data_IF_893031666905
#
_entry.id   IF_893031666905
#
_cell.length_a   1.000
_cell.length_b   1.000
_cell.length_c   1.000
_cell.angle_alpha   90.00
_cell.angle_beta   90.00
_cell.angle_gamma   90.00
#
_symmetry.space_group_name_H-M   'P 1'
#
loop_
_entity.id
_entity.type
_entity.pdbx_description
1 polymer ?
#
# COMPACT_ATOMS: atom_id res chain seq x y z
N UNK A 1 13.61 -10.65 8.58
CA UNK A 1 13.45 -9.51 8.12
C UNK A 1 14.04 -8.58 7.30
N UNK A 2 14.22 -8.62 6.21
CA UNK A 2 14.79 -7.91 5.17
C UNK A 2 14.91 -6.01 5.68
N UNK A 3 15.59 -5.24 5.40
CA UNK A 3 15.24 -3.95 5.89
C UNK A 3 14.89 -3.67 4.13
N UNK A 4 15.16 -3.93 3.57
CA UNK A 4 15.09 -3.44 1.70
C UNK A 4 14.29 -5.22 0.76
N UNK A 5 13.24 -4.92 0.44
CA UNK A 5 12.92 -5.77 -0.44
C UNK A 5 12.70 -5.39 -1.96
N UNK A 6 12.94 -6.01 -2.78
CA UNK A 6 13.40 -5.35 -4.35
C UNK A 6 12.66 -6.45 -4.86
N UNK A 7 11.49 -5.60 -6.12
CA UNK A 7 10.45 -6.58 -6.71
C UNK A 7 10.58 -6.09 -8.38
N UNK A 8 10.96 -7.24 -8.97
CA UNK A 8 11.42 -6.78 -10.52
C UNK A 8 10.76 -8.27 -11.29
N UNK A 9 10.83 -8.21 -12.72
CA UNK A 9 10.42 -8.88 -13.70
C UNK A 9 11.91 -10.15 -13.64
N UNK A 10 11.46 -11.53 -13.05
CA UNK A 10 12.22 -12.24 -13.24
C UNK A 10 13.73 -12.52 -14.58
N UNK A 11 13.02 -11.92 -15.61
CA UNK A 11 14.06 -11.72 -16.75
C UNK A 11 14.60 -10.89 -16.66
N UNK A 12 14.82 -9.82 -15.84
CA UNK A 12 15.56 -8.24 -15.63
C UNK A 12 16.95 -8.83 -14.44
N UNK A 13 16.70 -10.13 -13.96
CA UNK A 13 17.90 -10.35 -12.45
C UNK A 13 18.78 -9.95 -12.75
N UNK A 14 19.74 -10.53 -13.72
CA UNK A 14 20.90 -9.87 -14.57
C UNK A 14 21.18 -8.78 -14.21
N UNK A 15 20.35 -7.73 -14.41
CA UNK A 15 20.37 -6.00 -14.27
C UNK A 15 20.51 -6.00 -13.16
N UNK A 16 19.27 -6.21 -12.14
CA UNK A 16 19.50 -5.63 -11.32
C UNK A 16 20.29 -6.22 -10.01
N UNK A 17 21.06 -7.27 -10.20
CA UNK A 17 21.69 -7.90 -9.49
C UNK A 17 23.20 -6.74 -8.81
N UNK A 18 23.82 -5.95 -9.79
CA UNK A 18 24.30 -5.23 -9.18
C UNK A 18 23.59 -3.87 -8.40
N UNK A 19 22.86 -3.65 -8.97
CA UNK A 19 21.98 -2.61 -7.87
C UNK A 19 21.66 -2.85 -6.26
N UNK A 20 21.43 -4.50 -6.71
CA UNK A 20 21.12 -5.24 -5.19
C UNK A 20 22.58 -5.35 -4.33
N UNK A 21 23.49 -5.40 -4.83
CA UNK A 21 25.14 -5.36 -4.64
C UNK A 21 25.58 -3.91 -4.09
N UNK A 22 24.95 -3.05 -5.08
CA UNK A 22 25.40 -1.28 -4.56
C UNK A 22 24.07 -1.18 -3.08
N UNK A 23 23.36 -1.63 -2.83
CA UNK A 23 22.26 -1.43 -1.60
C UNK A 23 23.17 -2.38 -0.36
N UNK A 24 23.01 -3.68 -0.82
CA UNK A 24 23.88 -4.62 0.49
C UNK A 24 25.39 -4.17 0.70
N UNK A 25 25.98 -3.38 0.10
CA UNK A 25 27.26 -2.47 0.28
C UNK A 25 27.09 -1.30 1.59
N UNK A 26 26.09 -0.97 1.60
CA UNK A 26 25.23 -0.13 3.12
C UNK A 26 25.34 -0.50 4.16
N UNK A 27 25.27 -1.90 3.95
CA UNK A 27 25.01 -2.98 5.13
C UNK A 27 23.48 -2.91 5.52
N UNK A 28 23.04 -3.16 4.72
CA UNK A 28 21.96 -3.68 4.56
C UNK A 28 21.34 -4.63 4.11
N UNK A 29 20.22 -5.35 5.12
CA UNK A 29 19.43 -6.83 4.25
C UNK A 29 18.84 -6.87 3.39
N UNK A 30 19.16 -7.33 2.25
CA UNK A 30 17.99 -7.72 0.86
C UNK A 30 17.57 -8.64 1.06
N UNK A 31 16.13 -8.49 0.78
CA UNK A 31 15.32 -9.48 -0.08
C UNK A 31 15.10 -9.64 -1.53
N UNK A 32 15.72 -10.12 -2.14
CA UNK A 32 15.47 -10.24 -3.23
C UNK A 32 15.36 -12.05 -4.23
N UNK A 33 15.24 -12.74 -5.10
CA UNK A 33 15.49 -13.57 -5.83
C UNK A 33 15.58 -14.67 -4.78
N UNK A 34 14.41 -15.30 -4.48
CA UNK A 34 14.83 -16.15 -3.01
C UNK A 34 14.85 -17.67 -4.02
N UNK A 35 15.78 -18.44 -3.02
CA UNK A 35 16.15 -19.73 -3.69
C UNK A 35 14.84 -20.36 -2.84
N UNK A 36 13.88 -20.39 -3.67
CA UNK A 36 12.72 -21.24 -3.11
C UNK A 36 12.43 -22.80 -3.49
N UNK A 37 12.37 -23.52 -2.37
CA UNK A 37 12.69 -24.86 -2.63
C UNK A 37 10.98 -25.30 -3.32
N UNK A 38 11.76 -26.70 -4.00
CA UNK A 38 9.79 -26.65 -4.58
C UNK A 38 8.93 -27.13 -3.51
N UNK A 39 8.04 -27.08 -3.55
CA UNK A 39 6.68 -27.56 -2.55
C UNK A 39 6.26 -26.42 -1.56
N UNK A 40 7.16 -25.47 -1.25
CA UNK A 40 6.86 -24.11 -0.41
C UNK A 40 5.72 -23.17 -1.33
N UNK A 41 5.00 -22.72 0.33
CA UNK A 41 4.02 -21.86 0.00
C UNK A 41 4.80 -20.64 -0.56
N UNK A 42 5.43 -20.63 -1.42
CA UNK A 42 5.50 -19.15 -2.33
C UNK A 42 5.11 -17.89 -2.09
N UNK A 43 3.98 -17.99 -2.54
CA UNK A 43 2.86 -16.49 -2.05
C UNK A 43 2.80 -15.53 -0.41
N UNK A 44 2.87 -16.91 0.45
CA UNK A 44 2.86 -16.60 1.63
C UNK A 44 4.53 -15.78 2.21
N UNK A 45 5.43 -16.43 1.82
CA UNK A 45 6.97 -16.01 2.10
C UNK A 45 7.02 -14.75 1.66
N UNK A 46 6.84 -14.29 0.22
CA UNK A 46 7.00 -13.01 -0.37
C UNK A 46 6.45 -11.87 0.26
N UNK A 47 4.94 -12.38 0.36
CA UNK A 47 4.06 -11.62 1.27
C UNK A 47 4.46 -11.29 2.62
N UNK A 48 5.07 -12.26 3.04
CA UNK A 48 5.93 -11.55 4.67
C UNK A 48 6.94 -10.68 4.70
N UNK A 49 7.62 -11.07 3.67
CA UNK A 49 9.09 -10.08 3.60
C UNK A 49 8.77 -8.93 2.96
N UNK A 50 7.39 -8.57 1.94
CA UNK A 50 7.21 -7.60 1.74
C UNK A 50 6.93 -7.14 2.59
N UNK A 51 5.72 -7.64 3.41
CA UNK A 51 4.95 -6.54 4.55
C UNK A 51 5.86 -5.83 5.68
N UNK A 52 7.22 -7.16 5.59
CA UNK A 52 8.31 -6.17 6.88
C UNK A 52 9.13 -5.26 6.62
N UNK A 53 9.57 -5.67 4.98
CA UNK A 53 10.44 -4.68 4.57
C UNK A 53 10.46 -3.29 5.25
N UNK A 54 11.52 -2.41 5.28
CA UNK A 54 11.29 -1.19 6.02
C UNK A 54 11.29 -0.23 4.63
N UNK A 55 11.97 -0.65 3.78
CA UNK A 55 11.84 0.08 2.09
C UNK A 55 11.62 -1.20 0.87
N UNK A 56 10.37 -0.62 0.33
CA UNK A 56 10.55 -1.41 -1.30
C UNK A 56 11.21 -0.87 -2.37
N UNK A 57 11.81 -1.37 -2.75
CA UNK A 57 12.58 -0.75 -3.95
C UNK A 57 11.28 -1.71 -5.17
N UNK A 58 11.00 -0.97 -6.04
CA UNK A 58 10.33 -1.94 -7.52
C UNK A 58 10.98 -1.26 -8.79
N UNK A 59 11.66 -1.93 -9.35
CA UNK A 59 12.28 -1.53 -10.58
C UNK A 59 10.99 -1.51 -11.44
N UNK A 60 11.01 -0.82 -12.59
CA UNK A 60 10.50 -0.64 -14.02
C UNK A 60 11.14 -0.66 -15.55
N UNK A 61 10.67 -1.90 -15.84
CA UNK A 61 11.38 -1.90 -17.12
C UNK A 61 9.75 -2.38 -18.00
N UNK A 62 10.72 -2.18 -19.19
CA UNK A 62 9.39 -2.85 -20.22
C UNK A 62 8.73 -3.83 -19.98
N UNK A 63 9.35 -5.02 -19.07
CA UNK A 63 9.12 -6.39 -19.22
C UNK A 63 7.78 -6.06 -17.70
N UNK A 64 8.67 -5.59 -16.55
CA UNK A 64 7.77 -5.49 -15.12
C UNK A 64 6.63 -4.77 -14.91
N UNK A 65 6.66 -3.67 -16.52
CA UNK A 65 5.45 -2.79 -15.99
C UNK A 65 4.31 -3.04 -16.99
N UNK A 66 4.46 -4.49 -17.16
CA UNK A 66 3.23 -5.48 -17.42
C UNK A 66 3.11 -6.59 -16.96
N UNK A 67 3.83 -7.22 -15.96
CA UNK A 67 3.47 -7.80 -14.75
C UNK A 67 2.67 -7.68 -13.56
N UNK A 68 1.50 -8.45 -13.76
CA UNK A 68 0.70 -8.08 -12.27
C UNK A 68 1.20 -8.26 -11.06
N UNK A 69 1.96 -9.08 -10.84
CA UNK A 69 2.98 -9.30 -9.68
C UNK A 69 3.54 -7.90 -9.18
N UNK A 70 4.40 -7.13 -9.81
CA UNK A 70 5.65 -6.34 -9.42
C UNK A 70 4.57 -5.29 -9.41
N UNK A 71 3.39 -5.12 -10.04
CA UNK A 71 2.29 -3.94 -10.19
C UNK A 71 1.49 -4.29 -8.71
N UNK A 72 1.12 -5.27 -8.24
CA UNK A 72 0.63 -5.65 -6.77
C UNK A 72 1.56 -5.45 -6.01
N UNK A 73 2.95 -5.53 -5.93
CA UNK A 73 4.02 -5.43 -4.74
C UNK A 73 4.48 -3.44 -4.48
N UNK A 74 4.02 -3.48 -5.98
CA UNK A 74 4.23 -2.05 -6.03
C UNK A 74 3.39 -1.25 -5.36
N UNK A 75 2.20 -1.34 -5.88
CA UNK A 75 0.92 -0.74 -5.06
C UNK A 75 0.73 -0.88 -3.23
N UNK A 76 1.05 -2.28 -3.07
CA UNK A 76 0.82 -2.52 -1.36
C UNK A 76 2.23 -1.58 -0.65
N UNK A 77 3.68 -1.33 -1.62
CA UNK A 77 4.30 -0.42 -1.10
C UNK A 77 4.22 0.80 -0.79
N UNK A 78 3.43 1.32 -2.01
CA UNK A 78 2.85 2.47 -2.20
C UNK A 78 2.32 3.34 -1.11
N UNK A 79 1.05 2.09 -0.64
CA UNK A 79 0.05 2.15 0.24
C UNK A 79 0.02 2.60 1.29
N UNK A 80 1.42 1.82 1.40
CA UNK A 80 2.45 1.67 3.10
C UNK A 80 3.35 3.19 3.34
N UNK A 81 3.62 3.93 2.29
CA UNK A 81 4.35 4.91 2.05
C UNK A 81 5.80 4.61 2.53
N UNK A 82 5.96 3.00 1.88
CA UNK A 82 7.53 2.76 1.79
C UNK A 82 7.89 2.34 0.30
N UNK A 83 7.38 2.72 -0.85
CA UNK A 83 7.62 2.27 -2.22
C UNK A 83 8.84 3.22 -2.54
N UNK A 84 9.94 2.70 -3.34
CA UNK A 84 10.75 3.77 -3.83
C UNK A 84 10.88 2.76 -5.18
N UNK A 85 10.58 3.44 -5.97
CA UNK A 85 10.57 3.06 -7.35
C UNK A 85 11.72 3.49 -8.19
N UNK A 86 12.33 2.74 -9.06
CA UNK A 86 13.21 2.72 -10.23
C UNK A 86 13.08 2.37 -11.20
N UNK A 87 13.07 3.19 -12.13
CA UNK A 87 12.78 2.76 -13.79
C UNK A 87 14.80 2.63 -14.53
N UNK A 88 14.24 1.59 -15.45
CA UNK A 88 15.30 1.44 -16.36
C UNK A 88 14.32 1.51 -18.00
N UNK A 89 15.31 1.87 -19.29
CA UNK A 89 15.11 1.42 -20.46
C UNK A 89 14.02 2.49 -20.83
N UNK A 90 13.62 3.97 -20.45
CA UNK A 90 12.95 4.88 -20.43
C UNK A 90 11.22 3.82 -20.23
N UNK A 91 11.35 2.80 -19.24
CA UNK A 91 9.46 1.91 -19.21
C UNK A 91 8.87 3.64 -19.14
N UNK A 92 7.58 2.97 -19.49
CA UNK A 92 6.15 3.72 -18.94
C UNK A 92 5.94 3.30 -18.17
N UNK A 93 6.05 4.80 -16.82
CA UNK A 93 5.35 3.83 -15.39
C UNK A 93 3.69 3.52 -15.53
N UNK A 94 3.27 2.75 -14.56
CA UNK A 94 1.83 2.91 -14.27
C UNK A 94 1.23 3.54 -13.74
N UNK A 95 0.08 3.94 -13.99
CA UNK A 95 -0.79 5.83 -14.16
C UNK A 95 -0.68 5.34 -12.29
N UNK A 96 -0.69 4.24 -11.54
CA UNK A 96 -0.80 4.59 -9.75
C UNK A 96 0.47 4.91 -9.61
N UNK A 97 1.93 5.21 -10.00
CA UNK A 97 3.00 4.97 -9.49
C UNK A 97 3.42 6.22 -9.85
N UNK A 98 3.04 6.73 -11.18
CA UNK A 98 3.03 8.19 -11.87
C UNK A 98 3.58 9.16 -10.92
N UNK A 99 2.71 9.31 -9.64
CA UNK A 99 3.03 10.60 -8.75
C UNK A 99 4.47 10.49 -7.73
N UNK A 100 4.67 9.49 -7.77
CA UNK A 100 5.78 9.25 -6.65
C UNK A 100 7.27 9.06 -7.62
N UNK A 101 8.32 10.20 -6.59
CA UNK A 101 9.28 10.65 -7.34
C UNK A 101 10.09 9.21 -7.50
N UNK A 102 10.79 8.96 -8.76
CA UNK A 102 11.10 7.60 -9.48
C UNK A 102 12.43 8.26 -9.80
N UNK A 103 13.76 7.30 -9.52
CA UNK A 103 14.78 7.25 -9.66
C UNK A 103 15.03 6.78 -11.18
N UNK A 104 15.87 7.41 -11.80
CA UNK A 104 15.93 7.31 -13.15
C UNK A 104 17.51 6.65 -13.45
N UNK A 105 17.45 5.59 -13.71
CA UNK A 105 18.87 4.82 -14.02
C UNK A 105 18.90 4.19 -15.68
N UNK A 106 18.35 5.36 -15.99
CA UNK A 106 18.59 4.50 -17.39
C UNK A 106 19.93 5.00 -18.18
N UNK A 107 20.79 3.56 -18.89
CA UNK A 107 22.01 4.21 -18.90
C UNK A 107 23.40 4.19 -17.57
N UNK A 108 22.67 3.74 -16.88
CA UNK A 108 23.50 3.89 -15.58
C UNK A 108 24.77 3.16 -15.30
N UNK A 109 25.34 2.12 -16.53
CA UNK A 109 26.64 1.42 -16.56
C UNK A 109 27.04 0.69 -15.36
N UNK A 110 26.00 0.14 -14.70
CA UNK A 110 26.18 -0.03 -13.47
C UNK A 110 27.17 0.12 -12.22
N UNK A 111 26.81 1.82 -12.79
CA UNK A 111 28.47 2.53 -12.00
C UNK A 111 27.59 2.89 -10.74
N UNK A 112 27.76 2.39 -9.53
CA UNK A 112 27.24 2.29 -8.09
C UNK A 112 27.72 3.80 -7.48
N UNK A 113 28.51 4.61 -8.09
CA UNK A 113 29.02 5.87 -7.76
C UNK A 113 28.47 7.02 -8.74
N UNK A 114 27.33 6.76 -9.42
CA UNK A 114 26.38 7.71 -10.47
C UNK A 114 25.51 8.43 -9.28
N UNK A 115 25.22 9.66 -9.56
CA UNK A 115 24.64 10.01 -8.80
C UNK A 115 23.52 9.99 -8.65
N UNK A 116 22.30 9.19 -9.64
CA UNK A 116 21.33 8.62 -9.51
C UNK A 116 21.14 7.62 -8.23
N UNK A 117 22.36 6.42 -8.46
CA UNK A 117 22.32 5.33 -7.46
C UNK A 117 22.18 5.88 -5.85
N UNK A 118 23.87 6.97 -5.79
CA UNK A 118 23.65 7.91 -4.74
C UNK A 118 22.68 8.62 -4.11
N UNK A 119 21.70 9.33 -4.77
CA UNK A 119 20.26 9.93 -4.61
C UNK A 119 19.16 8.32 -3.98
N UNK A 120 19.24 7.68 -4.64
CA UNK A 120 18.46 6.29 -4.62
C UNK A 120 19.15 5.69 -3.21
N UNK A 121 20.20 5.24 -2.88
CA UNK A 121 20.63 5.10 -1.36
C UNK A 121 20.38 6.09 -0.37
N UNK A 122 20.43 6.94 -1.05
CA UNK A 122 20.06 8.39 0.40
C UNK A 122 18.44 8.21 0.77
N UNK A 123 17.72 8.29 -0.07
CA UNK A 123 16.66 8.37 0.02
C UNK A 123 16.06 6.52 0.65
N UNK A 124 16.84 5.82 0.33
CA UNK A 124 16.58 4.45 1.03
C UNK A 124 17.16 4.31 2.59
N UNK A 125 18.15 4.87 2.57
CA UNK A 125 18.87 5.45 4.20
C UNK A 125 17.78 5.95 4.89
N UNK A 126 17.26 7.18 4.61
CA UNK A 126 16.27 7.78 4.87
C UNK A 126 14.93 7.03 5.37
N UNK A 127 14.37 6.48 4.91
CA UNK A 127 13.46 5.27 4.91
C UNK A 127 13.71 4.43 5.62
N UNK A 128 14.57 3.68 5.90
CA UNK A 128 14.82 2.79 6.68
C UNK A 128 15.12 3.05 7.54
N UNK A 129 15.82 4.48 8.13
CA UNK A 129 16.22 5.14 9.49
C UNK A 129 14.68 5.63 9.96
N UNK A 130 13.92 5.86 9.67
CA UNK A 130 12.63 6.44 9.87
C UNK A 130 11.57 5.12 10.19
N UNK A 131 11.85 4.35 9.83
CA UNK A 131 11.13 2.92 9.97
C UNK A 131 11.36 2.32 11.13
N UNK A 132 12.88 2.18 11.46
CA UNK A 132 13.85 1.83 12.66
C UNK A 132 14.13 3.30 13.62
N UNK A 133 13.58 4.06 13.64
CA UNK A 133 13.15 4.89 14.68
C UNK A 133 12.71 4.41 15.61
N UNK A 134 13.26 4.30 16.94
CA UNK A 134 12.21 4.08 17.94
C UNK A 134 10.89 4.95 17.67
N UNK A 135 10.10 4.33 17.59
CA UNK A 135 8.76 5.01 17.93
C UNK A 135 8.64 5.78 18.83
N UNK A 136 8.55 7.30 19.72
CA UNK A 136 9.15 7.57 20.20
C UNK A 136 8.08 7.06 21.43
N UNK A 137 8.42 6.04 22.24
CA UNK A 137 7.83 5.68 23.14
C UNK A 137 7.10 7.23 23.55
N UNK A 138 5.99 7.12 23.48
CA UNK A 138 5.40 8.47 24.01
C UNK A 138 5.48 8.25 25.53
N UNK A 139 6.40 9.42 25.70
CA UNK A 139 6.61 9.44 27.31
C UNK A 139 5.39 10.77 26.86
N UNK A 140 4.48 10.05 27.91
CA UNK A 140 3.44 11.54 28.50
C UNK A 140 3.62 12.82 28.30
N UNK A 141 4.63 13.27 27.49
CA UNK A 141 4.17 14.40 26.85
C UNK A 141 2.28 14.80 26.49
N UNK A 142 1.68 15.79 27.34
CA UNK A 142 0.29 16.14 27.18
C UNK A 142 0.60 16.31 25.49
N UNK A 143 -0.52 14.65 25.03
CA UNK A 143 -0.78 14.54 23.56
C UNK A 143 -0.97 15.80 23.17
N UNK A 144 0.25 16.09 21.90
CA UNK A 144 -0.77 17.14 21.23
C UNK A 144 -2.17 16.84 20.87
N UNK A 145 -3.05 17.32 21.53
CA UNK A 145 -4.28 17.30 20.94
C UNK A 145 -4.58 17.39 19.87
N UNK A 146 -4.91 15.98 18.90
CA UNK A 146 -4.72 15.51 17.11
C UNK A 146 -5.37 16.95 17.03
N UNK A 147 -5.30 17.79 15.73
CA UNK A 147 -5.63 19.02 15.23
C UNK A 147 -7.45 18.47 15.74
N UNK A 148 -7.82 19.68 16.44
CA UNK A 148 -9.34 19.48 16.41
C UNK A 148 -9.88 19.62 15.12
N UNK A 149 -10.06 18.30 14.45
CA UNK A 149 -10.61 18.37 13.10
C UNK A 149 -11.80 19.86 12.95
N UNK A 150 -11.26 20.57 12.44
CA UNK A 150 -12.38 21.73 12.51
C UNK A 150 -13.93 21.08 12.29
N UNK A 151 -14.81 21.38 13.35
CA UNK A 151 -15.88 20.83 13.56
C UNK A 151 -16.99 20.04 12.05
N UNK A 152 -16.05 19.36 11.33
CA UNK A 152 -16.44 18.93 10.02
C UNK A 152 -17.46 17.62 10.03
N UNK A 153 -18.17 17.27 9.32
CA UNK A 153 -18.26 15.64 9.02
C UNK A 153 -17.00 14.93 8.49
N UNK A 154 -17.00 13.85 9.51
CA UNK A 154 -16.09 12.79 9.06
C UNK A 154 -16.84 11.38 8.95
N UNK A 155 -16.22 10.64 7.96
CA UNK A 155 -16.47 9.42 7.83
C UNK A 155 -15.79 8.52 7.45
N UNK A 156 -16.13 6.61 7.94
CA UNK A 156 -15.77 5.53 7.54
C UNK A 156 -16.63 4.66 6.50
N UNK A 157 -16.06 4.32 5.58
CA UNK A 157 -16.58 3.43 4.51
C UNK A 157 -16.05 2.26 4.79
N UNK A 158 -17.10 1.20 5.24
CA UNK A 158 -16.93 0.04 5.52
C UNK A 158 -16.74 -0.90 4.37
N UNK A 159 -15.85 -1.69 4.06
CA UNK A 159 -15.98 -2.59 2.71
C UNK A 159 -17.19 -3.00 2.70
N UNK A 160 -18.11 -3.31 1.84
CA UNK A 160 -19.23 -3.62 1.30
C UNK A 160 -18.93 -5.52 0.84
N UNK A 161 -19.95 -5.50 1.72
CA UNK A 161 -20.11 -7.49 1.92
C UNK A 161 -20.51 -7.44 0.30
N UNK A 162 -19.86 -8.97 0.10
CA UNK A 162 -20.67 -9.48 -0.83
C UNK A 162 -21.31 -10.50 -1.11
N UNK A 163 -22.33 -9.81 -1.31
CA UNK A 163 -23.81 -10.67 -1.38
C UNK A 163 -24.66 -11.58 -3.04
N UNK A 164 -23.39 -11.88 -3.14
CA UNK A 164 -23.37 -12.37 -4.58
C UNK A 164 -23.51 -13.85 -4.79
N UNK A 165 -22.88 -14.40 -3.62
CA UNK A 165 -22.96 -16.31 -3.52
C UNK A 165 -21.78 -16.67 -4.28
N UNK A 166 -20.91 -15.81 -4.75
CA UNK A 166 -19.53 -16.34 -5.79
C UNK A 166 -18.54 -15.31 -4.84
N UNK A 167 -17.50 -16.08 -4.39
CA UNK A 167 -16.03 -15.70 -4.06
C UNK A 167 -15.42 -15.13 -5.16
N UNK A 168 -15.45 -15.23 -6.32
CA UNK A 168 -14.83 -13.92 -7.62
C UNK A 168 -15.01 -12.84 -7.34
N UNK A 169 -16.65 -12.62 -7.18
CA UNK A 169 -16.77 -11.08 -6.57
C UNK A 169 -16.43 -10.27 -5.63
N UNK A 170 -15.25 -11.01 -5.03
CA UNK A 170 -15.21 -10.28 -4.00
C UNK A 170 -14.77 -8.91 -4.28
N UNK A 171 -13.56 -9.06 -4.86
CA UNK A 171 -12.75 -7.95 -5.25
C UNK A 171 -13.47 -7.03 -6.00
N UNK A 172 -14.61 -7.18 -6.58
CA UNK A 172 -15.62 -6.37 -7.05
C UNK A 172 -16.14 -5.65 -6.17
N UNK A 173 -16.93 -6.15 -4.73
CA UNK A 173 -17.28 -5.53 -3.59
C UNK A 173 -16.12 -4.55 -2.76
N UNK A 174 -14.93 -4.91 -3.15
CA UNK A 174 -13.92 -4.33 -2.44
C UNK A 174 -13.46 -3.09 -3.30
N UNK A 175 -13.83 -3.16 -4.60
CA UNK A 175 -13.63 -1.69 -5.79
C UNK A 175 -14.49 -1.04 -5.54
N UNK A 176 -16.02 -1.01 -5.20
CA UNK A 176 -17.13 -0.68 -5.35
C UNK A 176 -16.67 0.43 -3.68
N UNK A 177 -16.06 -0.30 -2.58
CA UNK A 177 -15.96 0.18 -1.35
C UNK A 177 -14.94 1.45 -1.70
N UNK A 178 -13.78 0.89 -2.30
CA UNK A 178 -12.55 1.73 -2.75
C UNK A 178 -12.79 3.05 -3.14
N UNK A 179 -13.61 2.75 -4.93
CA UNK A 179 -13.96 4.04 -5.44
C UNK A 179 -15.11 4.98 -4.42
N UNK A 180 -15.79 5.15 -3.98
CA UNK A 180 -16.20 5.30 -2.72
C UNK A 180 -15.65 6.26 -1.96
N UNK A 181 -14.46 5.92 -1.58
CA UNK A 181 -13.60 5.93 -0.60
C UNK A 181 -12.69 6.95 -1.45
N UNK A 182 -12.39 7.22 -3.00
CA UNK A 182 -11.91 8.16 -3.26
C UNK A 182 -12.89 9.12 -3.64
N UNK A 183 -13.89 8.75 -4.28
CA UNK A 183 -15.14 10.27 -4.50
C UNK A 183 -15.13 10.78 -3.58
N UNK A 184 -15.39 10.09 -2.21
CA UNK A 184 -15.59 10.85 -0.69
C UNK A 184 -14.50 12.43 -0.15
N UNK A 185 -13.09 11.44 -0.39
CA UNK A 185 -11.94 12.48 -0.28
C UNK A 185 -11.72 13.71 -1.37
N UNK A 186 -12.52 13.51 -2.20
CA UNK A 186 -12.63 15.14 -2.95
C UNK A 186 -13.40 16.08 -2.74
N UNK A 187 -14.47 15.34 -1.97
CA UNK A 187 -15.16 16.82 -0.68
C UNK A 187 -14.35 17.07 0.51
N UNK A 188 -13.78 18.55 0.01
CA UNK A 188 -12.77 19.02 0.96
C UNK A 188 -13.32 19.63 2.40
N UNK A 189 -14.62 19.45 2.94
CA UNK A 189 -15.51 19.23 3.61
C UNK A 189 -15.60 18.48 4.50
N UNK A 190 -15.43 17.12 3.95
CA UNK A 190 -15.50 15.34 4.79
C UNK A 190 -14.61 15.35 4.69
N UNK A 191 -13.72 14.77 6.19
CA UNK A 191 -12.89 14.02 6.49
C UNK A 191 -12.95 12.26 6.53
N UNK A 192 -12.33 11.50 5.37
CA UNK A 192 -13.28 10.49 5.10
C UNK A 192 -11.57 9.76 5.65
N UNK A 193 -11.68 8.46 6.27
CA UNK A 193 -10.87 7.59 7.13
C UNK A 193 -10.03 6.82 5.86
N UNK A 194 -8.87 6.65 5.53
CA UNK A 194 -8.57 5.55 4.86
C UNK A 194 -8.72 4.71 4.49
N UNK A 195 -8.64 4.16 2.86
CA UNK A 195 -8.86 2.47 2.63
C UNK A 195 -8.13 1.55 3.60
N UNK A 196 -7.26 1.65 3.96
CA UNK A 196 -6.31 0.60 4.56
C UNK A 196 -6.56 0.45 6.38
N UNK A 197 -7.67 2.02 6.78
CA UNK A 197 -7.93 1.79 8.08
C UNK A 197 -9.09 0.98 8.19
N UNK A 198 -10.03 1.12 7.20
CA UNK A 198 -11.10 0.91 6.79
C UNK A 198 -11.65 -0.42 6.68
N UNK A 199 -10.30 -1.07 5.58
CA UNK A 199 -10.26 -2.94 5.29
C UNK A 199 -10.36 -3.30 6.69
N UNK A 200 -9.39 -2.85 7.62
CA UNK A 200 -8.84 -3.87 8.71
C UNK A 200 -10.48 -4.05 9.57
N UNK A 201 -11.24 -3.72 9.00
CA UNK A 201 -12.81 -4.68 9.82
C UNK A 201 -13.18 -5.34 8.89
N UNK A 202 -12.52 -5.73 7.55
CA UNK A 202 -12.90 -6.57 6.03
C UNK A 202 -13.45 -8.02 7.27
N UNK A 203 -14.79 -8.48 6.86
CA UNK A 203 -15.06 -9.96 7.57
C UNK A 203 -15.31 -10.04 9.11
N UNK A 204 -14.90 -8.64 9.81
CA UNK A 204 -15.44 -8.74 11.10
C UNK A 204 -16.58 -8.12 11.74
N UNK A 205 -17.40 -9.00 12.43
CA UNK A 205 -18.64 -8.76 12.81
C UNK A 205 -18.53 -7.54 14.16
N UNK A 206 -18.69 -6.42 13.63
CA UNK A 206 -18.22 -5.39 14.52
C UNK A 206 -19.26 -4.05 14.56
N UNK A 207 -19.66 -4.20 16.01
CA UNK A 207 -20.91 -3.08 16.12
C UNK A 207 -20.42 -1.26 15.28
N UNK A 208 -20.97 -0.70 14.40
CA UNK A 208 -20.45 0.19 13.92
C UNK A 208 -20.55 1.20 14.60
N UNK A 209 -21.25 1.95 15.85
CA UNK A 209 -20.80 2.64 16.89
C UNK A 209 -19.75 2.24 17.60
N UNK A 210 -18.95 0.97 17.37
CA UNK A 210 -17.69 0.78 17.96
C UNK A 210 -16.31 1.05 17.13
N UNK A 211 -16.89 1.01 15.75
CA UNK A 211 -15.82 1.53 14.49
C UNK A 211 -15.77 2.85 14.96
N UNK A 212 -17.21 3.86 15.10
CA UNK A 212 -17.07 5.15 14.90
C UNK A 212 -16.38 5.69 16.08
N UNK A 213 -15.71 4.97 17.34
CA UNK A 213 -15.63 5.74 18.33
C UNK A 213 -14.38 5.17 18.39
N UNK A 214 -13.44 4.05 17.77
CA UNK A 214 -12.58 3.64 17.68
C UNK A 214 -11.74 4.80 16.48
N UNK A 215 -12.43 5.14 15.42
CA UNK A 215 -11.65 5.91 14.67
C UNK A 215 -12.20 7.52 14.71
N UNK A 216 -12.84 7.88 15.55
CA UNK A 216 -13.33 9.13 15.86
C UNK A 216 -14.30 9.44 15.03
N UNK A 217 -14.78 8.97 14.04
CA UNK A 217 -15.90 9.51 13.11
C UNK A 217 -17.35 9.70 13.39
N UNK A 218 -17.59 10.74 12.55
CA UNK A 218 -19.21 11.18 13.32
C UNK A 218 -20.12 10.31 12.08
N UNK A 219 -19.74 9.88 10.80
CA UNK A 219 -20.67 8.91 10.34
C UNK A 219 -19.87 7.63 9.85
N UNK A 220 -20.77 6.58 9.85
CA UNK A 220 -20.21 5.24 8.81
C UNK A 220 -21.02 5.00 7.88
N UNK A 221 -20.43 4.60 6.46
CA UNK A 221 -21.02 3.91 5.74
C UNK A 221 -20.81 2.68 5.20
N UNK A 222 -21.75 1.80 5.84
CA UNK A 222 -21.86 0.37 5.31
C UNK A 222 -22.95 0.03 4.12
N UNK A 223 -22.41 -1.33 3.79
CA UNK A 223 -23.03 -1.64 2.58
C UNK A 223 -22.96 -3.29 2.10
N UNK A 224 -23.14 -3.43 1.35
CA UNK A 224 -23.57 -4.80 0.57
C UNK A 224 -23.56 -4.24 -1.12
N UNK A 225 -22.75 -5.82 -2.06
CA UNK A 225 -23.10 -5.29 -3.25
C UNK A 225 -23.37 -7.12 -3.83
N UNK A 226 -24.37 -6.81 -4.90
CA UNK A 226 -24.86 -8.37 -5.28
C UNK A 226 -25.17 -8.22 -6.76
N UNK A 227 -24.18 -9.29 -7.51
CA UNK A 227 -24.19 -9.02 -8.62
C UNK A 227 -25.10 -10.63 -9.07
N UNK A 228 -26.18 -10.42 -9.75
CA UNK A 228 -26.57 -11.85 -10.83
C UNK A 228 -27.26 -11.26 -11.87
N UNK A 229 -26.67 -12.62 -12.38
CA UNK A 229 -27.48 -12.30 -14.49
C UNK A 229 -27.25 -11.13 -14.83
N UNK A 230 -25.51 -10.63 -14.92
CA UNK A 230 -25.61 -9.40 -15.74
C UNK A 230 -26.67 -8.31 -14.97
N UNK A 231 -26.77 -8.35 -13.90
CA UNK A 231 -27.33 -7.09 -12.80
C UNK A 231 -26.68 -6.64 -11.45
N UNK A 232 -26.27 -5.60 -11.68
CA UNK A 232 -26.00 -5.08 -9.95
C UNK A 232 -26.48 -4.01 -9.16
N UNK A 233 -26.73 -4.96 -8.15
CA UNK A 233 -27.39 -4.18 -7.09
C UNK A 233 -26.34 -3.69 -5.63
N UNK A 234 -26.41 -2.31 -5.17
CA UNK A 234 -25.59 -1.94 -4.24
C UNK A 234 -26.82 -1.44 -3.41
N UNK A 235 -26.15 -1.77 -2.02
CA UNK A 235 -27.20 -1.28 -0.94
C UNK A 235 -25.63 -0.50 -0.10
N UNK A 236 -26.39 0.81 0.22
CA UNK A 236 -25.49 1.63 1.24
C UNK A 236 -26.24 2.09 2.33
N UNK A 237 -25.72 2.10 3.22
CA UNK A 237 -26.81 2.94 4.55
C UNK A 237 -25.62 3.75 5.23
N UNK A 238 -26.06 4.80 5.26
CA UNK A 238 -25.14 5.77 6.03
C UNK A 238 -25.49 5.93 7.78
N UNK A 239 -25.01 6.17 8.47
CA UNK A 239 -25.30 6.27 10.20
C UNK A 239 -24.30 6.76 10.78
N UNK A 240 -25.42 7.93 11.32
CA UNK A 240 -25.08 8.61 12.26
C UNK A 240 -24.23 8.28 13.50
N UNK A 241 -23.19 8.19 13.81
CA UNK A 241 -22.86 7.10 15.30
C UNK A 241 -22.87 8.08 16.15
N UNK A 242 -23.84 9.46 16.46
CA UNK A 242 -24.39 10.01 17.75
C UNK A 242 -25.38 9.22 18.03
N UNK A 243 -26.44 8.74 16.75
CA UNK A 243 -27.81 8.62 16.96
C UNK A 243 -27.98 7.01 17.19
N UNK A 244 -27.27 6.62 17.14
CA UNK A 244 -27.10 4.61 17.13
C UNK A 244 -27.08 4.27 18.49
N UNK A 245 -28.25 4.17 18.33
CA UNK A 245 -28.95 3.45 19.94
C UNK A 245 -28.85 1.98 19.80
#
# INVERSE_FOLDING_TARGET
>A
MADVFVSYARSDKARVAPLVAAIEAQGWSVWWDPEIAAGQEFDRQIATELKSAAAVVVVWTPTSVESRWVRGEARDAADRGVLVPVRFDGAELPIDVRAIHTTNLDGWGENAASAAVQELLRSLGAMINRQRAPRPAAAAAPMPTPPVAPAGISICVLPFANMSGDPEQEYFSDGISEDIITDLTKVSALGVVSRNTAFNFKGKSVEVAQVARQLRVSHVLEGSVRKAGGRVRITAQLIDAAKDN
#
